data_IF_040936118458
#
_entry.id   IF_040936118458
#
_cell.length_a   1.000
_cell.length_b   1.000
_cell.length_c   1.000
_cell.angle_alpha   90.00
_cell.angle_beta   90.00
_cell.angle_gamma   90.00
#
_symmetry.space_group_name_H-M   'P 1'
#
loop_
_entity.id
_entity.type
_entity.pdbx_description
1 polymer ?
#
# COMPACT_ATOMS: atom_id res chain seq x y z
N UNK A 1 31.44 -68.38 39.98
CA UNK A 1 30.28 -69.16 40.10
C UNK A 1 28.92 -69.14 41.10
N UNK A 2 27.92 -68.86 40.70
CA UNK A 2 26.78 -69.25 41.95
C UNK A 2 26.58 -69.16 43.22
N UNK A 3 25.92 -68.28 43.43
CA UNK A 3 24.63 -68.46 44.48
C UNK A 3 24.68 -68.69 45.91
N UNK A 4 24.41 -68.36 46.95
CA UNK A 4 23.30 -68.29 47.72
C UNK A 4 22.53 -66.97 48.32
N UNK A 5 21.20 -66.74 47.88
CA UNK A 5 19.95 -66.88 48.54
C UNK A 5 20.30 -66.21 50.13
N UNK A 6 19.53 -65.60 50.21
CA UNK A 6 19.18 -65.20 51.73
C UNK A 6 17.72 -64.86 51.42
N UNK A 7 16.93 -65.46 52.59
CA UNK A 7 15.75 -65.19 53.29
C UNK A 7 15.25 -63.90 53.07
N UNK A 8 14.24 -63.40 52.83
CA UNK A 8 13.43 -62.05 53.49
C UNK A 8 11.99 -63.02 54.30
N UNK A 9 12.13 -62.72 55.59
CA UNK A 9 11.14 -63.28 56.31
C UNK A 9 9.39 -62.79 55.95
N UNK A 10 8.75 -63.96 55.87
CA UNK A 10 7.18 -63.57 56.31
C UNK A 10 7.30 -63.00 57.93
N UNK A 11 6.84 -62.05 57.92
CA UNK A 11 6.33 -61.78 59.38
C UNK A 11 4.79 -61.57 59.40
N UNK A 12 4.67 -62.36 59.96
CA UNK A 12 2.66 -62.72 60.57
C UNK A 12 2.92 -61.25 61.90
N UNK A 13 1.59 -60.63 61.72
CA UNK A 13 1.22 -59.80 62.82
C UNK A 13 -0.55 -60.34 62.78
N UNK A 14 -0.33 -61.36 63.84
CA UNK A 14 -2.01 -61.25 64.30
C UNK A 14 -1.80 -60.75 65.45
N UNK A 15 -2.21 -59.48 65.42
CA UNK A 15 -2.78 -58.41 66.60
C UNK A 15 -4.03 -57.63 65.97
N UNK A 16 -5.66 -58.11 66.87
CA UNK A 16 -6.90 -57.59 66.28
C UNK A 16 -6.47 -56.12 67.13
N UNK A 17 -6.81 -55.16 65.79
CA UNK A 17 -7.17 -54.01 65.64
C UNK A 17 -8.20 -53.29 64.93
N UNK A 18 -8.63 -52.44 65.44
CA UNK A 18 -10.53 -51.85 64.88
C UNK A 18 -11.02 -51.97 63.38
N UNK A 19 -11.98 -51.95 63.32
CA UNK A 19 -12.22 -52.29 61.87
C UNK A 19 -12.38 -50.93 60.74
N UNK A 20 -10.83 -49.75 61.44
CA UNK A 20 -11.61 -48.75 60.91
C UNK A 20 -10.52 -48.20 60.01
N UNK A 21 -9.21 -49.26 59.92
CA UNK A 21 -8.03 -48.54 59.04
C UNK A 21 -8.18 -49.07 57.67
N UNK A 22 -9.28 -50.05 57.16
CA UNK A 22 -9.20 -51.07 56.27
C UNK A 22 -9.72 -49.61 54.93
N UNK A 23 -10.66 -48.82 55.21
CA UNK A 23 -11.60 -48.21 54.88
C UNK A 23 -10.37 -46.98 54.49
N UNK A 24 -9.33 -46.29 54.41
CA UNK A 24 -8.50 -45.42 53.71
C UNK A 24 -7.79 -45.81 52.77
N UNK A 25 -7.17 -46.89 52.69
CA UNK A 25 -6.85 -47.26 51.75
C UNK A 25 -7.36 -48.04 50.37
N UNK A 26 -8.82 -47.62 50.88
CA UNK A 26 -9.23 -48.38 49.18
C UNK A 26 -9.69 -46.97 48.68
N UNK A 27 -10.31 -45.42 49.68
CA UNK A 27 -10.48 -44.36 49.00
C UNK A 27 -9.09 -43.49 48.28
N UNK A 28 -7.91 -43.97 48.79
CA UNK A 28 -6.66 -43.79 47.60
C UNK A 28 -6.77 -44.19 46.62
N UNK A 29 -6.86 -45.52 46.81
CA UNK A 29 -6.62 -46.62 45.56
C UNK A 29 -8.35 -46.01 44.36
N UNK A 30 -9.23 -45.86 44.67
CA UNK A 30 -10.54 -45.17 44.16
C UNK A 30 -10.08 -43.81 43.54
N UNK A 31 -9.09 -42.94 44.19
CA UNK A 31 -9.54 -41.67 43.88
C UNK A 31 -8.16 -41.52 42.79
N UNK A 32 -7.03 -42.39 42.66
CA UNK A 32 -6.20 -42.73 41.81
C UNK A 32 -6.77 -43.27 40.68
N UNK A 33 -7.63 -44.24 40.96
CA UNK A 33 -8.03 -44.53 39.61
C UNK A 33 -8.93 -43.83 38.64
N UNK A 34 -9.74 -42.82 39.61
CA UNK A 34 -10.68 -41.86 39.15
C UNK A 34 -9.70 -40.58 38.29
N UNK A 35 -8.60 -40.29 39.32
CA UNK A 35 -7.52 -39.59 38.62
C UNK A 35 -6.65 -39.89 37.01
N UNK A 36 -6.93 -41.06 36.81
CA UNK A 36 -6.53 -41.86 35.58
C UNK A 36 -7.34 -41.59 34.93
N UNK A 37 -8.54 -42.05 35.18
CA UNK A 37 -9.80 -42.10 33.79
C UNK A 37 -9.88 -40.73 33.43
N UNK A 38 -9.82 -39.35 34.05
CA UNK A 38 -10.31 -38.15 33.83
C UNK A 38 -8.58 -38.10 32.91
N UNK A 39 -7.57 -38.08 33.65
CA UNK A 39 -6.75 -38.14 32.48
C UNK A 39 -6.46 -38.51 31.44
N UNK A 40 -6.85 -39.87 30.98
CA UNK A 40 -6.96 -40.51 30.20
C UNK A 40 -7.95 -39.46 29.12
N UNK A 41 -9.14 -39.13 29.51
CA UNK A 41 -9.99 -38.47 28.60
C UNK A 41 -9.08 -37.23 28.27
N UNK A 42 -8.68 -36.46 29.29
CA UNK A 42 -8.58 -34.91 28.71
C UNK A 42 -7.27 -35.46 27.87
N UNK A 43 -6.47 -36.32 28.10
CA UNK A 43 -5.27 -37.12 27.01
C UNK A 43 -5.97 -36.91 25.70
N UNK A 44 -7.35 -38.33 25.64
CA UNK A 44 -7.88 -38.15 24.03
C UNK A 44 -7.98 -37.37 23.35
N UNK A 45 -8.86 -35.92 24.11
CA UNK A 45 -9.25 -34.91 23.65
C UNK A 45 -8.39 -33.75 23.12
N UNK A 46 -6.73 -33.53 24.41
CA UNK A 46 -6.26 -33.32 23.28
C UNK A 46 -5.13 -33.63 22.23
N UNK A 47 -4.97 -34.70 22.08
CA UNK A 47 -4.69 -35.47 20.50
C UNK A 47 -5.59 -35.47 19.89
N UNK A 48 -6.78 -35.66 19.80
CA UNK A 48 -7.85 -35.09 19.05
C UNK A 48 -7.82 -33.91 18.42
N UNK A 49 -7.88 -33.17 19.15
CA UNK A 49 -7.45 -31.92 18.88
C UNK A 49 -6.12 -31.30 18.12
N UNK A 50 -5.10 -31.98 18.38
CA UNK A 50 -3.98 -31.48 17.98
C UNK A 50 -4.01 -32.48 16.64
N UNK A 51 -4.71 -33.70 16.74
CA UNK A 51 -4.90 -33.94 15.17
C UNK A 51 -5.71 -33.21 13.82
N UNK A 52 -6.29 -32.15 14.86
CA UNK A 52 -7.64 -31.47 14.03
C UNK A 52 -6.74 -30.46 13.49
N UNK A 53 -5.72 -29.70 14.12
CA UNK A 53 -5.24 -28.98 13.88
C UNK A 53 -4.07 -28.92 12.75
N UNK A 54 -3.07 -30.18 12.97
CA UNK A 54 -2.36 -30.73 11.73
C UNK A 54 -3.15 -31.32 10.54
N UNK A 55 -4.33 -31.44 10.61
CA UNK A 55 -5.12 -31.70 9.27
C UNK A 55 -5.12 -30.34 8.42
N UNK A 56 -5.89 -29.41 9.42
CA UNK A 56 -6.06 -28.18 8.64
C UNK A 56 -4.93 -27.40 8.46
N UNK A 57 -3.79 -27.34 9.12
CA UNK A 57 -2.35 -26.88 8.52
C UNK A 57 -2.01 -27.23 7.57
N UNK A 58 -2.07 -28.94 7.15
CA UNK A 58 -1.59 -29.94 6.32
C UNK A 58 -2.50 -29.66 5.01
N UNK A 59 -3.86 -29.35 5.00
CA UNK A 59 -4.84 -28.68 3.65
C UNK A 59 -4.25 -27.33 3.25
N UNK A 60 -4.16 -26.79 4.02
CA UNK A 60 -3.58 -25.17 3.99
C UNK A 60 -2.10 -24.82 3.08
N UNK A 61 -0.97 -25.99 3.87
CA UNK A 61 0.47 -26.09 2.83
C UNK A 61 0.36 -26.72 1.64
N UNK A 62 -0.28 -27.66 1.96
CA UNK A 62 -0.51 -29.00 0.56
C UNK A 62 -1.33 -28.49 -0.55
N UNK A 63 -2.50 -27.55 -0.59
CA UNK A 63 -3.27 -27.30 -1.37
C UNK A 63 -3.95 -25.76 -0.79
N UNK A 64 -3.08 -24.97 -1.25
CA UNK A 64 -3.58 -23.27 -0.74
C UNK A 64 -4.82 -22.90 -1.74
N UNK A 65 -5.69 -23.63 -1.87
CA UNK A 65 -7.24 -23.11 -2.76
C UNK A 65 -7.38 -21.50 -1.99
N UNK A 66 -6.36 -20.76 -1.78
CA UNK A 66 -7.03 -19.95 -1.84
C UNK A 66 -7.18 -19.20 -2.81
N UNK A 67 -8.71 -19.67 -3.24
CA UNK A 67 -9.50 -18.65 -4.07
C UNK A 67 -9.02 -17.28 -3.58
N UNK A 68 -8.10 -16.52 -4.37
CA UNK A 68 -8.07 -15.41 -4.42
C UNK A 68 -9.21 -14.68 -5.46
N UNK A 69 -10.53 -14.27 -4.60
CA UNK A 69 -11.51 -13.24 -5.24
C UNK A 69 -10.99 -12.87 -6.81
N UNK A 70 -10.65 -13.18 -7.91
CA UNK A 70 -10.32 -12.53 -8.76
C UNK A 70 -11.03 -11.59 -9.14
N UNK A 71 -10.82 -10.43 -8.56
CA UNK A 71 -11.10 -8.94 -9.10
C UNK A 71 -11.66 -9.13 -10.47
N UNK A 72 -13.19 -8.66 -10.75
CA UNK A 72 -13.26 -8.28 -11.94
C UNK A 72 -12.36 -7.76 -13.35
N UNK A 73 -12.24 -7.95 -14.06
CA UNK A 73 -11.38 -7.11 -15.04
C UNK A 73 -11.76 -6.30 -15.50
N UNK A 74 -12.04 -4.83 -14.46
CA UNK A 74 -12.12 -3.70 -14.86
C UNK A 74 -11.58 -2.99 -16.21
N UNK A 75 -12.19 -3.72 -16.97
CA UNK A 75 -12.09 -3.18 -18.53
C UNK A 75 -12.08 -1.31 -18.76
N UNK A 76 -11.41 -0.83 -17.85
CA UNK A 76 -11.50 0.48 -17.49
C UNK A 76 -11.43 1.28 -18.98
N UNK A 77 -12.57 1.43 -20.00
CA UNK A 77 -12.91 2.11 -20.85
C UNK A 77 -11.96 3.48 -20.84
N UNK A 78 -10.71 3.60 -21.69
CA UNK A 78 -9.94 4.59 -21.46
C UNK A 78 -10.89 6.35 -21.88
N UNK A 79 -11.04 7.05 -20.63
CA UNK A 79 -11.99 8.01 -20.82
C UNK A 79 -11.75 9.10 -21.91
N UNK A 80 -12.64 9.29 -22.70
CA UNK A 80 -12.63 10.30 -23.85
C UNK A 80 -12.64 11.85 -22.88
N UNK A 81 -11.44 12.06 -23.13
CA UNK A 81 -11.28 14.18 -22.30
C UNK A 81 -12.75 14.68 -23.07
N UNK A 82 -13.69 14.92 -22.05
CA UNK A 82 -14.53 15.78 -22.76
C UNK A 82 -14.36 17.03 -22.65
N UNK A 83 -15.44 18.47 -23.27
CA UNK A 83 -14.83 19.55 -23.81
C UNK A 83 -15.54 20.19 -22.67
N UNK A 84 -16.18 19.75 -21.37
CA UNK A 84 -16.63 20.32 -20.41
C UNK A 84 -15.56 20.50 -19.18
N UNK A 85 -14.56 19.13 -19.42
CA UNK A 85 -13.14 18.83 -18.27
C UNK A 85 -12.22 20.03 -18.54
N UNK A 86 -12.50 19.86 -19.90
CA UNK A 86 -11.42 21.36 -20.27
C UNK A 86 -11.64 22.47 -19.84
N UNK A 87 -13.30 22.75 -19.81
CA UNK A 87 -13.57 23.89 -19.04
C UNK A 87 -13.02 24.36 -17.34
N UNK A 88 -14.00 23.42 -16.94
CA UNK A 88 -13.10 22.98 -15.22
C UNK A 88 -11.77 23.75 -15.09
N UNK A 89 -10.96 22.96 -16.03
CA UNK A 89 -9.53 23.16 -15.58
C UNK A 89 -8.89 24.46 -15.68
N UNK A 90 -9.80 25.30 -16.98
CA UNK A 90 -9.75 26.12 -17.73
C UNK A 90 -9.98 27.27 -16.55
N UNK A 91 -11.16 27.25 -15.72
CA UNK A 91 -11.69 28.25 -14.45
C UNK A 91 -11.04 27.88 -13.60
N UNK A 92 -10.63 26.97 -12.85
CA UNK A 92 -9.64 26.66 -12.00
C UNK A 92 -7.94 27.15 -12.23
N UNK A 93 -7.15 27.05 -13.15
CA UNK A 93 -5.97 28.22 -13.41
C UNK A 93 -5.71 29.49 -13.49
N UNK A 94 -7.30 29.74 -14.06
CA UNK A 94 -7.61 31.45 -14.35
C UNK A 94 -8.07 31.72 -13.21
N UNK A 95 -8.59 31.03 -12.14
CA UNK A 95 -9.06 31.49 -10.89
C UNK A 95 -7.37 31.67 -9.84
N UNK A 96 -6.28 30.80 -9.97
CA UNK A 96 -5.27 31.01 -9.82
C UNK A 96 -4.00 32.07 -9.95
N UNK A 97 -4.18 32.28 -11.30
CA UNK A 97 -3.56 33.37 -11.94
C UNK A 97 -4.32 34.79 -11.94
N UNK A 98 -5.41 34.87 -12.02
CA UNK A 98 -5.98 36.21 -11.61
C UNK A 98 -5.39 37.58 -11.69
N UNK A 99 -4.42 37.70 -10.60
CA UNK A 99 -3.42 38.63 -10.25
C UNK A 99 -2.69 39.36 -11.52
N UNK A 100 -2.03 38.30 -12.29
CA UNK A 100 -1.19 38.78 -13.15
C UNK A 100 -1.12 37.86 -14.69
N UNK A 101 -2.91 37.31 -15.09
CA UNK A 101 -2.59 36.61 -16.37
C UNK A 101 -1.66 37.12 -17.40
N UNK A 102 -1.21 38.37 -17.63
CA UNK A 102 -0.12 38.65 -18.48
C UNK A 102 1.29 38.18 -18.61
N UNK A 103 1.71 37.91 -16.89
CA UNK A 103 2.97 37.58 -17.34
C UNK A 103 3.38 35.98 -17.00
N UNK A 104 2.12 35.12 -17.02
CA UNK A 104 1.89 33.84 -16.87
C UNK A 104 1.79 33.09 -18.39
N UNK A 105 2.45 32.17 -18.52
CA UNK A 105 2.48 31.22 -20.01
C UNK A 105 2.54 29.40 -19.62
N UNK A 106 1.65 29.50 -19.30
CA UNK A 106 1.39 27.96 -18.53
C UNK A 106 1.09 26.93 -20.28
N UNK A 107 1.44 25.79 -20.05
CA UNK A 107 1.73 24.40 -21.22
C UNK A 107 1.03 23.74 -20.58
N UNK A 108 0.23 22.83 -20.34
CA UNK A 108 -0.10 21.65 -20.10
C UNK A 108 -0.38 20.76 -21.12
N UNK A 109 0.35 19.46 -21.48
CA UNK A 109 -0.01 18.51 -22.77
C UNK A 109 0.08 17.42 -21.97
N UNK A 110 -0.60 16.20 -23.20
CA UNK A 110 -0.24 15.05 -22.77
C UNK A 110 -0.48 14.32 -24.01
N UNK A 111 -0.63 13.24 -24.35
CA UNK A 111 -0.25 12.70 -25.39
C UNK A 111 -1.25 12.86 -26.36
N UNK A 112 -2.42 13.47 -26.10
CA UNK A 112 -3.36 13.63 -27.33
C UNK A 112 -3.99 15.23 -26.79
N UNK A 113 -3.73 15.86 -25.95
CA UNK A 113 -4.50 17.17 -26.34
C UNK A 113 -2.98 18.42 -25.34
N UNK A 114 -3.15 19.03 -25.83
CA UNK A 114 -2.58 20.76 -25.42
C UNK A 114 -3.52 21.69 -25.22
N UNK A 115 -2.52 22.40 -23.82
CA UNK A 115 -3.72 23.31 -23.11
C UNK A 115 -2.40 24.59 -22.83
N UNK A 116 -2.68 25.63 -23.59
CA UNK A 116 -2.30 26.62 -23.02
C UNK A 116 -3.23 27.46 -22.75
N UNK A 117 -2.50 28.80 -21.27
CA UNK A 117 -2.72 29.77 -21.02
C UNK A 117 -1.73 30.68 -20.52
N UNK A 118 -2.49 32.19 -20.99
CA UNK A 118 -3.30 32.51 -21.56
C UNK A 118 -3.17 32.00 -23.18
N UNK A 119 -4.73 31.85 -23.47
CA UNK A 119 -4.70 31.54 -25.01
C UNK A 119 -3.95 31.70 -26.60
N UNK A 120 -3.55 33.07 -25.75
CA UNK A 120 -2.92 33.93 -26.96
C UNK A 120 -1.95 34.07 -26.73
N UNK A 121 -0.45 33.73 -25.78
CA UNK A 121 0.63 33.42 -25.85
C UNK A 121 1.13 32.17 -26.39
N UNK A 122 2.00 31.78 -27.24
CA UNK A 122 2.70 31.02 -27.78
C UNK A 122 1.96 29.31 -28.44
N UNK A 123 2.04 29.41 -29.64
CA UNK A 123 1.50 27.94 -29.97
C UNK A 123 2.31 26.86 -29.56
N UNK A 124 2.04 26.04 -28.38
CA UNK A 124 2.72 24.75 -28.40
C UNK A 124 2.46 24.18 -29.41
N UNK A 125 2.90 22.98 -29.82
CA UNK A 125 2.76 22.05 -30.91
C UNK A 125 2.88 20.47 -29.87
N UNK A 126 1.85 19.26 -30.59
CA UNK A 126 2.10 17.88 -30.12
C UNK A 126 3.28 17.73 -30.32
N UNK A 127 4.33 17.87 -31.56
CA UNK A 127 5.30 17.80 -31.99
C UNK A 127 6.34 18.01 -31.00
N UNK A 128 6.33 19.30 -30.17
CA UNK A 128 7.02 19.91 -28.98
C UNK A 128 7.46 18.99 -28.30
N UNK A 129 6.13 18.19 -27.55
CA UNK A 129 5.87 17.27 -26.51
C UNK A 129 7.10 15.88 -26.56
N UNK A 130 7.27 15.39 -27.48
CA UNK A 130 7.94 14.30 -27.62
C UNK A 130 9.06 14.62 -27.72
N UNK A 131 9.89 16.05 -28.58
CA UNK A 131 11.33 16.43 -27.84
C UNK A 131 11.52 16.23 -26.34
N UNK A 132 10.53 16.97 -26.02
CA UNK A 132 10.75 17.28 -24.88
C UNK A 132 10.71 16.06 -24.06
N UNK A 133 9.80 15.21 -24.05
CA UNK A 133 10.11 13.67 -23.66
C UNK A 133 11.73 12.92 -23.68
N UNK A 134 12.06 12.85 -24.53
CA UNK A 134 13.52 12.56 -25.38
C UNK A 134 14.41 13.34 -24.19
N UNK A 135 14.17 14.81 -24.32
CA UNK A 135 15.30 15.17 -23.25
C UNK A 135 15.11 14.71 -21.85
N UNK A 136 13.90 14.98 -21.29
CA UNK A 136 13.46 14.28 -19.67
C UNK A 136 13.70 12.85 -19.60
N UNK A 137 14.04 12.16 -20.99
CA UNK A 137 14.59 10.93 -20.28
C UNK A 137 16.40 10.53 -19.89
N UNK A 138 16.63 11.77 -20.33
CA UNK A 138 17.94 11.85 -19.51
C UNK A 138 18.26 12.87 -18.26
N UNK A 139 17.28 12.92 -17.69
CA UNK A 139 17.19 14.08 -16.63
C UNK A 139 16.56 13.30 -15.05
N UNK A 140 17.80 13.61 -14.05
CA UNK A 140 17.58 12.85 -12.43
C UNK A 140 16.34 13.06 -12.31
N UNK A 141 15.35 12.84 -11.18
CA UNK A 141 14.21 13.28 -10.40
C UNK A 141 14.10 14.22 -9.52
N UNK A 142 13.11 15.20 -9.94
CA UNK A 142 12.82 16.35 -9.66
C UNK A 142 13.23 16.14 -7.98
N UNK A 143 13.37 17.47 -7.31
CA UNK A 143 12.82 18.06 -5.70
C UNK A 143 12.08 18.68 -5.42
N UNK A 144 11.56 20.21 -6.79
CA UNK A 144 10.82 21.08 -6.44
C UNK A 144 9.64 20.49 -6.42
N UNK A 145 9.05 20.19 -7.64
CA UNK A 145 7.87 19.18 -7.72
C UNK A 145 7.38 18.19 -7.18
N UNK A 146 8.13 17.30 -6.97
CA UNK A 146 8.61 15.92 -5.96
C UNK A 146 7.60 15.83 -4.72
N UNK A 147 8.03 17.20 -3.96
CA UNK A 147 7.30 17.84 -2.76
C UNK A 147 6.00 18.24 -3.06
N UNK A 148 5.32 18.95 -4.03
CA UNK A 148 4.43 19.25 -3.92
C UNK A 148 3.15 18.35 -4.89
N UNK A 149 3.52 16.88 -5.13
CA UNK A 149 2.50 15.98 -5.84
C UNK A 149 2.64 14.67 -4.81
N UNK A 150 1.98 13.80 -5.02
CA UNK A 150 1.67 12.34 -4.38
C UNK A 150 2.56 11.93 -4.57
N UNK A 151 3.41 10.91 -3.14
CA UNK A 151 4.86 9.65 -3.19
C UNK A 151 4.65 9.18 -4.18
N UNK A 152 5.91 8.81 -4.58
CA UNK A 152 6.14 7.46 -5.33
C UNK A 152 5.70 7.89 -6.83
N UNK A 153 5.11 9.03 -7.45
CA UNK A 153 5.71 9.51 -8.79
C UNK A 153 6.84 9.62 -9.12
N UNK A 154 7.41 9.49 -10.78
CA UNK A 154 8.43 9.77 -11.04
C UNK A 154 8.54 10.74 -12.21
N UNK A 155 9.27 12.00 -11.34
CA UNK A 155 9.32 13.29 -11.94
C UNK A 155 10.08 13.87 -12.28
N UNK A 156 9.87 14.36 -13.39
CA UNK A 156 11.91 14.91 -13.92
C UNK A 156 11.73 16.53 -14.20
N UNK A 157 12.50 16.98 -13.42
CA UNK A 157 12.47 18.74 -13.72
C UNK A 157 13.39 19.52 -14.29
N UNK A 158 13.30 20.71 -15.54
CA UNK A 158 14.20 21.35 -15.40
C UNK A 158 13.51 22.88 -15.13
N UNK A 159 14.15 23.41 -14.52
CA UNK A 159 14.22 24.98 -13.68
C UNK A 159 15.16 25.78 -13.77
N UNK A 160 14.53 26.79 -14.80
CA UNK A 160 15.61 27.77 -14.52
C UNK A 160 15.33 29.58 -14.40
N UNK A 161 16.01 30.36 -13.44
CA UNK A 161 15.80 31.10 -12.55
C UNK A 161 16.65 32.58 -13.05
N UNK A 162 16.05 33.70 -13.65
CA UNK A 162 17.22 34.66 -13.72
C UNK A 162 16.21 36.08 -13.29
N UNK A 163 16.60 36.70 -13.05
CA UNK A 163 16.13 38.03 -11.73
C UNK A 163 14.34 38.41 -12.12
N UNK A 164 14.35 38.33 -13.71
CA UNK A 164 12.78 38.59 -13.66
C UNK A 164 12.02 37.54 -14.01
N UNK A 165 12.81 36.45 -14.57
CA UNK A 165 12.05 35.34 -15.33
C UNK A 165 12.46 33.98 -14.70
N UNK A 166 10.93 33.16 -13.91
CA UNK A 166 11.15 31.81 -13.83
C UNK A 166 10.68 30.99 -14.51
N UNK A 167 11.25 29.74 -15.19
CA UNK A 167 10.82 28.98 -16.06
C UNK A 167 10.96 27.27 -15.08
N UNK A 168 9.84 26.57 -15.42
CA UNK A 168 10.11 24.95 -14.75
C UNK A 168 9.26 24.45 -16.14
N UNK A 169 10.22 23.22 -16.90
CA UNK A 169 9.84 22.70 -17.12
C UNK A 169 9.96 21.18 -17.00
N UNK A 170 8.39 20.33 -17.18
CA UNK A 170 8.40 19.36 -16.38
C UNK A 170 7.98 17.99 -16.60
N UNK A 171 7.61 16.36 -16.59
CA UNK A 171 7.44 15.45 -16.99
C UNK A 171 7.00 14.80 -15.68
N UNK A 172 5.66 14.58 -15.62
CA UNK A 172 5.33 13.00 -15.11
C UNK A 172 4.70 12.31 -15.09
N UNK A 173 5.10 11.27 -14.80
CA UNK A 173 4.37 9.78 -15.53
C UNK A 173 4.02 9.28 -13.91
N UNK A 174 2.41 9.36 -14.03
CA UNK A 174 1.20 8.81 -13.25
C UNK A 174 1.68 7.45 -13.58
N UNK A 175 0.99 6.48 -12.58
CA UNK A 175 1.28 4.55 -12.81
C UNK A 175 0.36 4.04 -13.71
N UNK A 176 -0.77 5.09 -14.05
CA UNK A 176 -1.75 4.81 -15.00
C UNK A 176 -2.30 5.27 -16.09
N UNK A 177 -1.97 6.31 -16.40
CA UNK A 177 -2.00 7.55 -17.13
C UNK A 177 -0.97 7.94 -18.08
N UNK A 178 -1.02 9.06 -19.16
CA UNK A 178 -0.41 9.27 -19.77
C UNK A 178 0.60 10.07 -19.50
N UNK A 179 1.96 10.33 -19.87
CA UNK A 179 2.60 11.47 -19.53
C UNK A 179 1.84 12.49 -19.20
N UNK A 180 2.19 12.98 -18.70
CA UNK A 180 1.63 15.14 -18.22
C UNK A 180 2.98 16.17 -18.49
N UNK A 181 3.00 16.48 -19.03
CA UNK A 181 4.20 17.92 -19.09
C UNK A 181 3.47 19.18 -18.85
N UNK A 182 4.40 19.39 -18.51
CA UNK A 182 4.20 20.99 -17.52
C UNK A 182 5.34 22.11 -18.67
N UNK A 183 4.77 22.57 -19.47
CA UNK A 183 5.74 24.04 -19.27
C UNK A 183 5.18 25.27 -18.82
N UNK A 184 6.17 26.20 -17.73
CA UNK A 184 5.52 27.26 -16.48
C UNK A 184 6.62 28.40 -16.84
N UNK A 185 6.02 29.49 -17.35
CA UNK A 185 7.27 30.53 -17.77
C UNK A 185 6.19 31.65 -16.93
N UNK A 186 6.88 32.80 -16.07
CA UNK A 186 6.41 33.74 -15.18
C UNK A 186 7.60 34.78 -15.19
N UNK A 187 6.63 35.84 -15.75
CA UNK A 187 7.96 37.34 -15.63
C UNK A 187 7.30 37.80 -14.24
N UNK A 188 8.15 37.76 -13.41
CA UNK A 188 8.48 38.27 -11.63
C UNK A 188 9.17 37.83 -11.08
N UNK A 189 8.84 37.87 -9.75
CA UNK A 189 9.83 37.42 -8.61
C UNK A 189 9.47 36.01 -8.24
N UNK A 190 10.77 35.16 -7.94
CA UNK A 190 10.76 34.11 -7.29
C UNK A 190 9.83 34.00 -6.32
N UNK A 191 9.51 34.21 -5.37
CA UNK A 191 8.81 34.31 -3.97
C UNK A 191 7.75 34.09 -5.13
N UNK A 192 7.05 35.04 -5.63
CA UNK A 192 5.74 34.85 -6.02
C UNK A 192 5.03 33.83 -7.11
N UNK A 193 6.07 33.77 -8.02
CA UNK A 193 6.37 32.29 -8.65
C UNK A 193 6.08 30.91 -7.44
N UNK A 194 6.97 30.58 -6.57
CA UNK A 194 6.88 29.53 -5.41
C UNK A 194 5.39 30.04 -5.25
N UNK A 195 4.99 30.80 -4.66
CA UNK A 195 3.46 30.59 -3.73
C UNK A 195 2.59 30.07 -4.76
N UNK A 196 2.49 30.35 -5.67
CA UNK A 196 1.66 30.32 -6.76
C UNK A 196 1.62 28.63 -7.46
N UNK A 197 3.10 28.78 -7.74
CA UNK A 197 3.11 27.08 -8.06
C UNK A 197 3.06 25.89 -7.25
N UNK A 198 2.83 26.11 -5.89
CA UNK A 198 2.33 25.43 -4.97
C UNK A 198 0.98 25.21 -4.85
N UNK A 199 0.15 25.78 -5.28
CA UNK A 199 -1.37 25.51 -5.56
C UNK A 199 -1.84 25.05 -7.30
N UNK A 200 -1.37 25.82 -7.94
CA UNK A 200 -1.18 25.50 -9.38
C UNK A 200 -0.81 23.92 -9.81
N UNK A 201 0.02 23.39 -9.43
CA UNK A 201 0.88 22.12 -10.03
C UNK A 201 0.20 20.93 -9.62
N UNK A 202 -0.25 21.28 -8.39
CA UNK A 202 -1.37 19.96 -7.31
C UNK A 202 -2.85 20.25 -8.47
N UNK A 203 -3.31 21.48 -8.30
CA UNK A 203 -4.34 21.56 -9.15
C UNK A 203 -4.28 21.11 -10.90
N UNK A 204 -3.33 21.62 -11.67
CA UNK A 204 -3.63 20.96 -12.86
C UNK A 204 -3.34 19.61 -12.46
N UNK A 205 -2.22 18.75 -11.87
CA UNK A 205 -1.80 17.54 -11.89
C UNK A 205 -3.34 16.70 -11.57
N UNK A 206 -4.25 17.11 -10.15
CA UNK A 206 -5.57 16.38 -10.15
C UNK A 206 -6.71 16.47 -11.13
N UNK A 207 -6.62 17.70 -11.35
CA UNK A 207 -7.67 17.85 -12.66
C UNK A 207 -6.96 17.03 -14.07
N UNK A 208 -6.27 16.84 -14.31
CA UNK A 208 -5.26 16.05 -15.72
C UNK A 208 -5.69 14.68 -15.39
N UNK A 209 -5.40 14.38 -13.92
CA UNK A 209 -5.97 13.24 -13.34
C UNK A 209 -7.05 12.43 -13.68
N UNK A 210 -7.98 13.17 -13.02
CA UNK A 210 -9.37 12.93 -12.71
C UNK A 210 -10.20 12.88 -14.43
N UNK A 211 -9.47 12.98 -15.18
CA UNK A 211 -10.05 13.38 -16.76
C UNK A 211 -10.05 11.85 -17.23
N UNK A 212 -8.70 11.59 -16.82
CA UNK A 212 -7.94 10.30 -17.16
C UNK A 212 -8.15 8.78 -16.23
N UNK A 213 -9.21 9.32 -15.22
CA UNK A 213 -9.56 7.65 -14.47
C UNK A 213 -11.53 7.79 -15.10
N UNK A 214 -11.74 6.84 -15.38
CA UNK A 214 -12.79 6.36 -15.87
C UNK A 214 -14.18 6.62 -15.00
#
# INVERSE_FOLDING_TARGET
>A
MLTKLEMSKKKSYSSDVPPEEVSDLSEIKLKKKRFFIILSIVLTIGLSLVFIIYRQVKEIVVNPKLSIPRLPQLSLSKPVVTSADIEDLTAAISQIITIDQSNWNIVVANSTAVYNWPSNRNHFDLSQVTAISNKFSRLLPSTLLAELLPQGLLVREESSSNQDQQKITAVIYPPTSTPIFFDLQYEGTAEEFQKIITELIPTIYWSTISQSTP
#
